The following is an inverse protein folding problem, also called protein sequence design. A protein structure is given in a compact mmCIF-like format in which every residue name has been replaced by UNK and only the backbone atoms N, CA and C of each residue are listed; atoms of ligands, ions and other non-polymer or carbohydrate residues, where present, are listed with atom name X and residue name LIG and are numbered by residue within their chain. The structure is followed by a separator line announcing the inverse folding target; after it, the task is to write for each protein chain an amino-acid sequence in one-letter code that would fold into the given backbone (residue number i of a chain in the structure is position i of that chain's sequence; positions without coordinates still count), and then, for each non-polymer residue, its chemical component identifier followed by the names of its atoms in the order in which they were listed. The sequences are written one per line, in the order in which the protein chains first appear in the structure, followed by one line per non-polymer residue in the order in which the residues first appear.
data_IF_111866784417
#
_entry.id   IF_111866784417
#
_cell.length_a   1.000
_cell.length_b   1.000
_cell.length_c   1.000
_cell.angle_alpha   90.00
_cell.angle_beta   90.00
_cell.angle_gamma   90.00
#
_symmetry.space_group_name_H-M   'P 1'
#
loop_
_entity.id
_entity.type
_entity.pdbx_description
1 polymer ?
#
# COMPACT_ATOMS: atom_id res chain seq x y z
N UNK A 1 21.60 -10.04 -62.60
CA UNK A 1 22.83 -10.07 -62.48
C UNK A 1 22.92 -9.95 -61.18
N UNK A 2 24.03 -11.12 -60.74
CA UNK A 2 25.16 -11.38 -60.13
C UNK A 2 25.03 -10.22 -58.88
N UNK A 3 25.35 -10.44 -57.44
CA UNK A 3 26.17 -11.61 -56.72
C UNK A 3 26.23 -10.80 -55.26
N UNK A 4 26.09 -11.94 -54.75
CA UNK A 4 27.66 -12.42 -53.49
C UNK A 4 27.33 -11.53 -52.14
N UNK A 5 27.28 -11.79 -51.19
CA UNK A 5 27.38 -12.83 -49.71
C UNK A 5 28.45 -12.61 -48.97
N UNK A 6 28.66 -12.36 -47.62
CA UNK A 6 29.68 -12.52 -47.31
C UNK A 6 29.49 -13.03 -45.93
N UNK A 7 29.58 -14.14 -45.04
CA UNK A 7 29.79 -14.80 -43.54
C UNK A 7 30.95 -14.03 -43.13
N UNK A 8 31.00 -14.22 -42.10
CA UNK A 8 32.38 -15.36 -41.35
C UNK A 8 32.51 -14.72 -39.81
N UNK A 9 32.88 -15.76 -38.71
CA UNK A 9 33.46 -15.39 -37.76
C UNK A 9 32.06 -15.95 -36.51
N UNK A 10 32.26 -17.11 -35.83
CA UNK A 10 32.94 -18.43 -35.70
C UNK A 10 34.27 -17.72 -34.49
N UNK A 11 33.97 -18.53 -33.11
CA UNK A 11 34.81 -18.91 -32.62
C UNK A 11 34.12 -18.93 -31.03
N UNK A 12 33.65 -19.82 -30.23
CA UNK A 12 34.25 -21.33 -29.95
C UNK A 12 35.29 -21.39 -28.83
N UNK A 13 34.71 -21.84 -27.34
CA UNK A 13 35.39 -22.44 -26.63
C UNK A 13 34.91 -22.49 -25.09
N UNK A 14 33.96 -23.61 -24.23
CA UNK A 14 34.28 -24.62 -23.74
C UNK A 14 35.43 -24.80 -22.42
N UNK A 15 34.97 -25.56 -21.86
CA UNK A 15 35.47 -26.29 -20.26
C UNK A 15 35.33 -25.71 -19.44
N UNK A 16 35.49 -26.03 -17.97
CA UNK A 16 34.97 -27.54 -17.61
C UNK A 16 35.02 -27.03 -15.88
N UNK A 17 34.93 -28.52 -15.10
CA UNK A 17 35.16 -29.08 -14.28
C UNK A 17 35.02 -27.91 -12.76
N UNK A 18 34.70 -28.58 -11.75
CA UNK A 18 34.45 -29.82 -10.99
C UNK A 18 35.36 -29.91 -9.50
N UNK A 19 35.24 -29.69 -8.41
CA UNK A 19 35.01 -30.79 -7.26
C UNK A 19 34.92 -29.87 -6.24
N UNK A 20 34.27 -30.90 -5.41
CA UNK A 20 33.87 -30.74 -4.14
C UNK A 20 35.02 -31.39 -2.62
N UNK A 21 34.39 -31.32 -1.45
CA UNK A 21 35.20 -31.90 -0.06
C UNK A 21 36.29 -31.87 0.02
N UNK A 22 36.10 -31.62 1.57
CA UNK A 22 36.20 -32.19 2.77
C UNK A 22 37.49 -31.56 3.51
N UNK A 23 37.16 -31.73 4.65
CA UNK A 23 38.32 -32.62 6.21
C UNK A 23 38.35 -31.55 6.95
N UNK A 24 37.74 -31.79 8.30
CA UNK A 24 38.46 -33.12 9.44
C UNK A 24 38.99 -31.87 10.26
N UNK A 25 39.50 -32.33 11.93
CA UNK A 25 39.26 -33.17 12.84
C UNK A 25 39.31 -32.37 13.90
N UNK A 26 38.85 -32.13 14.92
CA UNK A 26 39.51 -33.37 16.20
C UNK A 26 38.24 -32.68 17.85
N UNK A 27 37.24 -33.67 18.22
CA UNK A 27 37.15 -34.88 18.93
C UNK A 27 38.18 -34.23 20.40
N UNK A 28 38.15 -34.34 21.29
CA UNK A 28 38.46 -34.53 23.33
C UNK A 28 37.17 -34.46 24.12
N UNK A 29 36.92 -35.52 24.81
CA UNK A 29 37.06 -35.84 25.95
C UNK A 29 36.43 -34.85 27.35
N UNK A 30 35.85 -34.93 28.23
CA UNK A 30 35.37 -36.17 29.56
C UNK A 30 34.54 -36.26 30.38
N UNK A 31 33.61 -36.96 30.46
CA UNK A 31 32.96 -37.09 31.46
C UNK A 31 33.59 -37.41 33.25
N UNK A 32 32.81 -36.37 33.77
CA UNK A 32 33.23 -36.47 35.19
C UNK A 32 31.86 -36.04 36.30
N UNK A 33 31.46 -36.88 36.40
CA UNK A 33 29.96 -38.12 37.05
C UNK A 33 30.72 -37.45 38.62
N UNK A 34 29.45 -37.12 39.50
CA UNK A 34 29.47 -37.78 41.09
C UNK A 34 30.35 -36.76 41.90
N UNK A 35 29.48 -35.69 42.65
CA UNK A 35 29.81 -35.70 43.59
C UNK A 35 28.95 -33.71 44.11
N UNK A 36 28.17 -33.14 44.27
CA UNK A 36 27.32 -32.62 45.29
C UNK A 36 26.02 -32.51 44.81
N UNK A 37 25.34 -33.72 46.41
CA UNK A 37 24.12 -33.68 45.49
C UNK A 37 23.45 -33.47 47.15
N UNK A 38 24.46 -32.74 47.98
CA UNK A 38 24.46 -32.67 49.54
C UNK A 38 24.45 -31.62 50.36
N UNK A 39 24.47 -29.91 49.74
CA UNK A 39 24.05 -29.11 50.34
C UNK A 39 23.43 -27.74 49.60
N UNK A 40 22.71 -26.95 50.09
CA UNK A 40 21.56 -26.09 50.08
C UNK A 40 20.59 -26.08 49.35
N UNK A 41 19.74 -27.49 49.75
CA UNK A 41 18.33 -27.64 49.28
C UNK A 41 17.57 -26.30 50.40
N UNK A 42 18.41 -25.81 51.30
CA UNK A 42 17.65 -24.43 52.35
C UNK A 42 17.96 -23.49 51.72
N UNK A 43 18.05 -22.90 51.00
CA UNK A 43 18.41 -21.12 50.52
C UNK A 43 17.20 -20.87 49.75
N UNK A 44 16.37 -21.96 49.18
CA UNK A 44 14.75 -21.38 49.14
C UNK A 44 13.73 -21.10 49.33
N UNK A 45 13.63 -21.42 50.68
CA UNK A 45 12.41 -21.21 51.43
C UNK A 45 12.40 -20.39 52.32
N UNK A 46 13.28 -19.28 52.36
CA UNK A 46 13.29 -18.26 53.35
C UNK A 46 13.13 -16.74 53.06
N UNK A 47 13.01 -16.58 51.24
CA UNK A 47 12.78 -15.19 50.31
C UNK A 47 11.18 -15.04 50.35
N UNK A 48 10.06 -15.88 50.59
CA UNK A 48 9.23 -15.79 50.78
C UNK A 48 8.23 -15.33 51.46
N UNK A 49 8.96 -14.47 52.37
CA UNK A 49 8.31 -14.15 53.61
C UNK A 49 8.78 -12.49 53.86
N UNK A 50 8.90 -11.71 52.93
CA UNK A 50 8.73 -10.33 52.83
C UNK A 50 7.71 -9.92 52.04
N UNK A 51 6.70 -10.62 52.05
CA UNK A 51 5.54 -9.57 51.60
C UNK A 51 4.51 -9.23 52.49
N UNK A 52 4.96 -8.33 53.06
CA UNK A 52 3.87 -7.34 53.59
C UNK A 52 4.29 -5.97 54.31
N UNK A 53 5.08 -5.17 52.61
CA UNK A 53 4.49 -3.33 52.96
C UNK A 53 3.54 -3.32 51.58
N UNK A 54 2.32 -3.53 52.48
CA UNK A 54 1.67 -2.78 51.32
C UNK A 54 1.37 -1.51 51.16
N UNK A 55 2.19 -1.27 49.94
CA UNK A 55 2.01 0.21 49.26
C UNK A 55 0.67 -0.25 48.77
N UNK A 56 -0.30 0.94 49.29
CA UNK A 56 -1.48 1.09 48.59
C UNK A 56 -1.42 1.17 47.23
N UNK A 57 -2.44 0.16 46.80
CA UNK A 57 -2.62 0.05 45.54
C UNK A 57 -2.97 1.89 44.92
N UNK A 58 -2.28 2.28 44.39
CA UNK A 58 -2.55 3.38 43.33
C UNK A 58 -3.02 2.82 42.14
N UNK A 59 -4.51 2.23 42.40
CA UNK A 59 -5.32 2.20 41.19
C UNK A 59 -4.38 3.38 39.95
N UNK A 60 -3.52 2.97 39.52
CA UNK A 60 -2.96 3.57 38.29
C UNK A 60 -4.03 3.96 37.36
N UNK A 61 -4.98 4.82 37.77
CA UNK A 61 -6.16 5.53 36.60
C UNK A 61 -4.93 5.58 35.43
N UNK A 62 -5.47 4.71 34.50
CA UNK A 62 -4.93 4.74 32.88
C UNK A 62 -5.25 6.21 32.88
N UNK A 63 -3.92 7.00 33.02
CA UNK A 63 -3.58 8.66 32.88
C UNK A 63 -4.45 8.78 31.57
N UNK A 64 -4.81 10.00 31.62
CA UNK A 64 -6.28 9.66 30.28
C UNK A 64 -5.09 10.09 29.11
N UNK A 65 -5.26 8.95 28.25
CA UNK A 65 -4.65 8.86 26.80
C UNK A 65 -4.29 10.53 26.69
N UNK A 66 -2.70 10.73 26.33
CA UNK A 66 -2.41 12.27 25.81
C UNK A 66 -3.31 12.98 24.59
N UNK A 67 -4.17 13.69 24.34
CA UNK A 67 -4.74 14.08 23.34
C UNK A 67 -3.91 13.86 22.31
N UNK A 68 -2.73 14.25 22.06
CA UNK A 68 -2.36 13.93 21.15
C UNK A 68 -1.58 12.17 20.40
N UNK A 69 -2.01 11.31 21.18
CA UNK A 69 -2.12 10.05 21.22
C UNK A 69 -3.35 9.30 19.96
N UNK A 70 -4.20 10.16 20.62
CA UNK A 70 -5.40 10.17 19.77
C UNK A 70 -5.89 11.15 18.21
N UNK A 71 -4.80 11.89 18.45
CA UNK A 71 -5.21 12.95 17.09
C UNK A 71 -3.92 12.63 16.02
N UNK A 72 -2.84 11.57 16.73
CA UNK A 72 -1.67 11.02 15.61
C UNK A 72 -2.24 9.52 15.03
N UNK A 73 -3.48 8.70 15.76
CA UNK A 73 -4.11 7.48 15.33
C UNK A 73 -4.80 8.00 14.33
N UNK A 74 -5.48 9.11 14.71
CA UNK A 74 -6.20 9.52 13.34
C UNK A 74 -5.79 10.11 12.19
N UNK A 75 -4.80 10.76 12.22
CA UNK A 75 -3.94 11.06 11.29
C UNK A 75 -3.38 9.73 10.57
N UNK A 76 -3.13 8.88 11.41
CA UNK A 76 -2.55 7.54 10.47
C UNK A 76 -3.58 6.82 9.73
N UNK A 77 -4.88 6.63 10.33
CA UNK A 77 -5.79 6.54 9.97
C UNK A 77 -6.52 6.99 8.48
N UNK A 78 -6.62 7.93 8.45
CA UNK A 78 -7.06 8.96 7.33
C UNK A 78 -5.78 8.99 6.61
N UNK A 79 -4.15 8.77 6.67
CA UNK A 79 -3.05 8.91 5.56
C UNK A 79 -3.29 7.33 5.43
N UNK A 80 -3.65 6.44 5.55
CA UNK A 80 -3.60 4.73 5.04
C UNK A 80 -5.30 4.73 4.36
N UNK A 81 -6.36 5.83 4.51
CA UNK A 81 -7.50 5.47 4.04
C UNK A 81 -6.91 6.32 2.33
N UNK A 82 -6.48 7.45 2.71
CA UNK A 82 -6.08 7.98 1.73
C UNK A 82 -5.34 7.34 0.71
N UNK A 83 -3.81 6.86 0.92
CA UNK A 83 -3.49 5.98 -0.09
C UNK A 83 -4.00 4.69 -0.59
N UNK A 84 -4.56 4.48 0.07
CA UNK A 84 -5.45 2.73 -0.28
C UNK A 84 -6.49 3.15 -1.14
N UNK A 85 -7.16 4.42 -0.68
CA UNK A 85 -8.51 4.76 -1.63
C UNK A 85 -8.04 5.40 -3.03
N UNK A 86 -6.72 6.29 -3.09
CA UNK A 86 -6.18 6.51 -4.01
C UNK A 86 -6.03 5.25 -5.00
N UNK A 87 -5.09 4.43 -4.89
CA UNK A 87 -4.84 3.20 -5.57
C UNK A 87 -6.11 2.17 -6.30
N UNK A 88 -7.38 2.04 -5.42
CA UNK A 88 -8.66 1.80 -5.76
C UNK A 88 -9.05 2.72 -6.78
N UNK A 89 -9.06 4.07 -6.44
CA UNK A 89 -9.73 5.32 -7.62
C UNK A 89 -8.63 4.85 -8.50
N UNK A 90 -7.55 4.49 -8.92
CA UNK A 90 -6.72 4.48 -10.25
C UNK A 90 -6.92 3.44 -10.64
N UNK A 91 -7.37 2.46 -10.28
CA UNK A 91 -7.36 1.34 -10.54
C UNK A 91 -9.11 1.39 -11.25
N UNK A 92 -9.67 1.53 -10.68
CA UNK A 92 -11.45 1.79 -10.97
C UNK A 92 -11.53 2.60 -12.25
N UNK A 93 -10.87 3.84 -12.55
CA UNK A 93 -10.69 4.72 -13.31
C UNK A 93 -10.46 4.23 -14.61
N UNK A 94 -8.75 3.10 -14.65
CA UNK A 94 -8.27 2.33 -15.53
C UNK A 94 -9.34 1.49 -16.31
N UNK A 95 -9.87 0.65 -15.08
CA UNK A 95 -11.30 -0.41 -15.60
C UNK A 95 -12.20 0.09 -16.46
N UNK A 96 -13.11 1.57 -16.09
CA UNK A 96 -13.73 2.35 -16.21
C UNK A 96 -13.73 2.70 -18.07
N UNK A 97 -12.12 3.65 -17.78
CA UNK A 97 -11.49 4.05 -19.19
C UNK A 97 -11.31 2.85 -20.53
N UNK A 98 -10.94 1.75 -19.62
CA UNK A 98 -11.17 0.79 -20.62
C UNK A 98 -12.66 0.31 -21.24
N UNK A 99 -13.61 0.48 -20.34
CA UNK A 99 -14.75 -0.38 -20.85
C UNK A 99 -15.42 0.81 -21.30
N UNK A 100 -15.30 2.35 -21.66
CA UNK A 100 -15.49 3.28 -22.46
C UNK A 100 -15.15 3.67 -23.42
N UNK A 101 -13.90 2.99 -23.68
CA UNK A 101 -13.04 3.04 -25.14
C UNK A 101 -13.18 1.73 -25.98
N UNK A 102 -14.17 0.41 -25.03
CA UNK A 102 -14.26 -0.77 -25.59
C UNK A 102 -15.89 -0.30 -26.41
N UNK A 103 -16.81 0.71 -25.68
CA UNK A 103 -17.47 0.70 -26.15
C UNK A 103 -17.70 2.02 -27.36
N UNK A 104 -16.95 2.75 -27.17
CA UNK A 104 -16.33 3.60 -28.43
C UNK A 104 -16.03 3.43 -29.51
N UNK A 105 -15.04 2.46 -29.68
CA UNK A 105 -14.35 1.54 -31.02
C UNK A 105 -15.78 0.75 -31.47
N UNK A 106 -16.90 0.24 -30.97
CA UNK A 106 -17.82 -0.35 -30.81
C UNK A 106 -19.14 0.34 -31.18
N UNK A 107 -18.75 1.88 -31.49
CA UNK A 107 -20.00 2.74 -31.49
C UNK A 107 -21.12 2.62 -30.81
N UNK A 108 -21.69 1.77 -29.92
CA UNK A 108 -22.59 1.82 -29.10
C UNK A 108 -22.57 2.36 -27.99
N UNK A 109 -23.81 3.44 -27.98
CA UNK A 109 -24.42 4.49 -26.82
C UNK A 109 -23.66 3.70 -25.49
N UNK A 110 -23.35 4.93 -24.89
CA UNK A 110 -23.58 5.08 -23.28
C UNK A 110 -24.36 4.25 -22.42
N UNK A 111 -24.11 3.08 -21.94
CA UNK A 111 -24.58 2.50 -21.45
C UNK A 111 -25.20 3.03 -19.97
N UNK A 112 -26.56 3.10 -19.41
CA UNK A 112 -26.87 3.25 -17.98
C UNK A 112 -25.92 3.26 -16.67
N UNK A 113 -25.22 1.91 -17.05
CA UNK A 113 -24.47 1.09 -16.13
C UNK A 113 -23.10 1.97 -16.36
N UNK A 114 -22.38 2.03 -17.48
CA UNK A 114 -21.50 2.86 -17.48
C UNK A 114 -21.70 4.34 -16.90
N UNK A 115 -22.60 4.96 -17.14
CA UNK A 115 -22.56 6.23 -16.28
C UNK A 115 -22.97 6.33 -14.74
N UNK A 116 -23.73 5.32 -13.95
CA UNK A 116 -23.73 5.01 -12.95
C UNK A 116 -22.06 4.55 -12.28
N UNK A 117 -21.41 3.23 -13.06
CA UNK A 117 -20.05 3.69 -12.69
C UNK A 117 -19.27 4.73 -12.81
N UNK A 118 -19.22 5.71 -13.56
CA UNK A 118 -18.42 7.08 -14.15
C UNK A 118 -18.92 7.77 -12.24
N UNK A 119 -20.32 8.15 -12.09
CA UNK A 119 -20.56 8.64 -11.07
C UNK A 119 -20.06 8.31 -10.09
N UNK A 120 -20.33 6.50 -9.71
CA UNK A 120 -19.11 5.94 -7.96
C UNK A 120 -17.46 6.50 -8.54
N UNK A 121 -17.05 6.53 -9.56
CA UNK A 121 -15.46 7.48 -10.54
C UNK A 121 -15.67 8.86 -9.07
N UNK A 122 -16.56 9.97 -9.93
CA UNK A 122 -16.39 11.14 -9.23
C UNK A 122 -16.19 11.26 -8.09
N UNK A 123 -17.43 10.47 -7.02
CA UNK A 123 -17.84 10.11 -5.60
C UNK A 123 -16.67 10.19 -5.02
N UNK A 124 -15.87 9.04 -5.44
CA UNK A 124 -14.78 8.04 -4.95
C UNK A 124 -13.91 9.33 -5.00
N UNK A 125 -13.58 10.25 -6.37
CA UNK A 125 -12.50 10.92 -6.24
C UNK A 125 -12.73 12.15 -5.17
N UNK A 126 -14.03 12.30 -5.28
CA UNK A 126 -14.42 13.73 -4.41
C UNK A 126 -13.99 13.14 -2.32
N UNK A 127 -13.91 12.24 -2.45
CA UNK A 127 -13.90 11.51 -0.87
C UNK A 127 -12.37 11.33 -0.64
N UNK A 128 -11.63 10.67 -1.34
CA UNK A 128 -10.38 10.93 -1.68
C UNK A 128 -9.64 12.64 -1.96
N UNK A 129 -10.48 13.56 -2.05
CA UNK A 129 -9.91 14.52 -2.17
C UNK A 129 -10.25 15.05 -0.77
N UNK A 130 -10.87 14.54 -0.14
CA UNK A 130 -11.51 15.19 1.28
C UNK A 130 -10.68 14.59 2.81
N UNK A 131 -10.16 13.26 2.15
CA UNK A 131 -8.94 12.49 2.99
C UNK A 131 -8.15 13.71 2.78
N UNK A 132 -7.50 13.79 2.24
CA UNK A 132 -6.11 14.77 1.64
C UNK A 132 -6.28 15.57 2.57
N UNK A 133 -7.13 16.73 2.05
CA UNK A 133 -8.03 17.87 2.74
C UNK A 133 -7.65 17.83 4.22
N UNK A 134 -7.98 16.61 4.97
CA UNK A 134 -7.94 16.30 6.32
C UNK A 134 -7.03 15.81 6.94
N UNK A 135 -5.96 15.36 5.77
CA UNK A 135 -4.38 14.74 6.24
C UNK A 135 -3.68 16.80 6.35
N UNK A 136 -4.19 17.32 5.51
CA UNK A 136 -3.27 18.73 6.02
C UNK A 136 -3.68 19.42 6.61
N UNK A 137 -5.35 19.03 7.25
CA UNK A 137 -5.81 19.76 8.47
C UNK A 137 -5.44 19.55 10.11
N UNK A 138 -5.04 18.35 9.57
CA UNK A 138 -3.98 16.97 10.74
C UNK A 138 -2.79 17.78 11.12
N UNK A 139 -2.22 18.71 9.90
CA UNK A 139 -0.82 18.78 10.26
C UNK A 139 0.28 17.76 9.26
N UNK A 140 -0.08 17.01 8.10
CA UNK A 140 0.04 16.36 7.67
C UNK A 140 0.99 17.21 6.61
N UNK A 141 2.42 18.01 6.71
CA UNK A 141 2.55 18.75 5.75
C UNK A 141 2.66 18.73 4.33
N UNK A 142 2.32 20.28 3.19
CA UNK A 142 2.11 19.67 1.67
C UNK A 142 3.93 19.16 1.74
N UNK A 143 4.10 18.48 1.64
CA UNK A 143 5.28 17.77 0.87
C UNK A 143 5.21 17.61 -0.84
N UNK A 144 3.65 18.31 -1.45
CA UNK A 144 4.01 17.98 -2.94
C UNK A 144 3.04 19.09 -3.64
N UNK A 145 3.21 20.16 -3.41
CA UNK A 145 1.95 21.52 -3.63
C UNK A 145 1.19 21.48 -4.69
N UNK A 146 1.82 20.70 -5.72
CA UNK A 146 1.20 19.93 -7.34
C UNK A 146 0.24 18.91 -6.53
N UNK A 147 0.07 18.16 -5.98
CA UNK A 147 -0.58 16.46 -5.63
C UNK A 147 -1.89 17.61 -5.13
N UNK A 148 -1.80 18.63 -4.47
CA UNK A 148 -2.99 19.78 -4.20
C UNK A 148 -3.83 20.17 -5.56
N UNK A 149 -3.29 20.82 -6.30
CA UNK A 149 -3.84 21.31 -7.46
C UNK A 149 -4.56 20.21 -8.21
N UNK A 150 -3.67 18.89 -8.61
CA UNK A 150 -3.80 18.25 -9.67
C UNK A 150 -5.12 17.22 -8.60
N UNK A 151 -5.75 17.16 -7.32
CA UNK A 151 -6.39 16.48 -6.72
C UNK A 151 -7.93 17.82 -6.78
N UNK A 152 -7.54 19.15 -6.59
CA UNK A 152 -8.92 20.01 -6.73
C UNK A 152 -9.26 19.87 -8.30
N UNK A 153 -8.10 20.00 -9.20
CA UNK A 153 -8.84 19.70 -10.65
C UNK A 153 -9.59 18.51 -10.79
N UNK A 154 -8.84 17.57 -10.33
CA UNK A 154 -9.69 15.97 -10.62
C UNK A 154 -10.76 15.88 -9.72
N UNK A 155 -11.56 16.45 -8.88
CA UNK A 155 -12.51 16.72 -8.25
C UNK A 155 -13.53 17.62 -8.77
N UNK A 156 -13.02 18.46 -9.95
CA UNK A 156 -14.18 19.35 -10.17
C UNK A 156 -14.08 18.63 -11.91
N UNK A 157 -13.33 18.86 -12.63
CA UNK A 157 -13.42 18.13 -14.04
C UNK A 157 -13.98 17.03 -14.22
N UNK A 158 -13.57 15.89 -13.46
CA UNK A 158 -14.46 14.84 -13.46
C UNK A 158 -15.96 15.16 -13.29
N UNK A 159 -16.34 15.51 -12.47
CA UNK A 159 -18.22 16.14 -12.69
C UNK A 159 -18.51 16.50 -13.44
N UNK A 160 -17.13 17.63 -13.93
CA UNK A 160 -17.87 18.96 -14.78
C UNK A 160 -17.98 18.42 -16.20
N UNK A 161 -17.06 17.15 -16.83
CA UNK A 161 -16.99 16.91 -17.73
C UNK A 161 -18.33 15.87 -17.68
N UNK A 162 -18.39 15.30 -17.17
CA UNK A 162 -19.85 14.63 -17.09
C UNK A 162 -20.87 15.14 -17.39
N UNK A 163 -21.30 16.49 -16.50
CA UNK A 163 -22.85 17.31 -16.56
C UNK A 163 -22.27 17.97 -18.20
N UNK A 164 -21.41 17.81 -18.85
CA UNK A 164 -21.01 18.40 -20.20
C UNK A 164 -21.68 18.02 -21.50
N UNK A 165 -20.98 16.40 -20.91
CA UNK A 165 -20.97 15.49 -21.91
C UNK A 165 -22.99 14.72 -21.96
N UNK A 166 -23.74 14.74 -20.77
CA UNK A 166 -24.62 14.61 -20.84
C UNK A 166 -25.82 15.86 -21.02
N UNK A 167 -25.91 16.99 -21.35
CA UNK A 167 -26.12 18.01 -21.56
C UNK A 167 -26.85 18.77 -22.55
N UNK A 168 -27.10 17.45 -23.65
CA UNK A 168 -27.80 17.20 -24.95
C UNK A 168 -27.08 17.72 -26.06
N UNK A 169 -26.40 17.95 -25.87
CA UNK A 169 -25.64 18.58 -26.99
C UNK A 169 -24.88 17.64 -27.53
N UNK A 170 -24.14 16.67 -26.96
CA UNK A 170 -23.07 15.70 -27.14
C UNK A 170 -23.88 14.51 -28.12
N UNK A 171 -22.86 14.29 -29.34
CA UNK A 171 -23.73 12.91 -30.14
C UNK A 171 -23.01 11.48 -28.82
N UNK A 172 -23.75 10.37 -29.32
CA UNK A 172 -23.70 9.42 -28.34
C UNK A 172 -21.83 8.88 -28.77
N UNK A 173 -21.28 9.02 -29.23
CA UNK A 173 -20.21 8.65 -29.57
C UNK A 173 -19.15 9.85 -28.74
N UNK A 174 -19.71 11.08 -29.00
CA UNK A 174 -18.75 12.52 -28.10
C UNK A 174 -19.00 11.85 -26.77
N UNK A 175 -19.74 11.49 -26.32
CA UNK A 175 -20.11 11.46 -25.02
C UNK A 175 -19.44 10.13 -24.54
N UNK A 176 -19.46 9.13 -25.15
CA UNK A 176 -18.06 8.08 -24.94
C UNK A 176 -16.99 8.53 -24.88
N UNK A 177 -16.55 9.08 -26.03
CA UNK A 177 -15.23 9.85 -25.75
C UNK A 177 -14.63 11.05 -24.63
N UNK A 178 -15.46 11.53 -24.42
CA UNK A 178 -15.18 12.61 -23.61
C UNK A 178 -15.12 11.80 -22.07
N UNK A 179 -16.29 11.11 -22.07
CA UNK A 179 -15.64 10.35 -20.40
C UNK A 179 -14.86 8.92 -20.18
N UNK A 180 -14.54 8.72 -21.56
CA UNK A 180 -13.43 7.99 -21.37
C UNK A 180 -12.29 8.49 -21.22
N UNK A 181 -11.96 9.66 -21.82
CA UNK A 181 -10.77 10.36 -21.88
C UNK A 181 -10.54 10.95 -20.68
N UNK A 182 -11.14 10.95 -19.47
CA UNK A 182 -11.27 11.72 -18.28
C UNK A 182 -10.74 10.63 -16.75
N UNK A 183 -10.63 9.04 -17.45
CA UNK A 183 -10.41 8.20 -16.73
C UNK A 183 -8.91 7.71 -17.27
#
# INVERSE_FOLDING_TARGET
MRMASSQSGRGSRASSSGRPAAAATSSRTRAGATGALTALTTATRLRSSLRSTATPLLERRPAAEPGWATLTAVSAVVQFLHVRLAIAVILFAVLLGLWGTYQYIRHRAVSGGYRSAYLMLCGLTAVQGLLGLGNLLLGAGLHKPLHVVYGIFAVLFLPGLYFYSVSGRSSPAREAAFLTAAC
#
